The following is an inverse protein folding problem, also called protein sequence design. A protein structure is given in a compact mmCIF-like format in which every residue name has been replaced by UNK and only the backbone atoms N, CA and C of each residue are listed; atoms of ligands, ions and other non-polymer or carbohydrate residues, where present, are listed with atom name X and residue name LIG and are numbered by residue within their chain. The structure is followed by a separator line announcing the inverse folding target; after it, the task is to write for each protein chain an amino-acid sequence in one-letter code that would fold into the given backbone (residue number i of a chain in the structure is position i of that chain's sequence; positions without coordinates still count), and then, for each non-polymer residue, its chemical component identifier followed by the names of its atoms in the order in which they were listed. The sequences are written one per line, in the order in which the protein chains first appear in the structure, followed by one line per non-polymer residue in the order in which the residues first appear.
data_IF_031600897912
#
_entry.id   IF_031600897912
#
_cell.length_a   1.000
_cell.length_b   1.000
_cell.length_c   1.000
_cell.angle_alpha   90.00
_cell.angle_beta   90.00
_cell.angle_gamma   90.00
#
_symmetry.space_group_name_H-M   'P 1'
#
loop_
_entity.id
_entity.type
_entity.pdbx_description
1 polymer ?
#
# COMPACT_ATOMS: atom_id res chain seq x y z
N UNK A 1 14.50 8.45 -0.55
CA UNK A 1 16.24 8.32 -0.54
C UNK A 1 16.63 6.85 0.40
N UNK A 2 16.68 7.02 1.51
CA UNK A 2 16.81 6.46 2.77
C UNK A 2 16.39 5.64 3.18
N UNK A 3 14.71 6.13 3.65
CA UNK A 3 13.64 4.97 3.85
C UNK A 3 13.76 3.92 3.05
N UNK A 4 13.71 4.13 1.37
CA UNK A 4 13.86 3.05 0.48
C UNK A 4 14.89 2.22 0.18
N UNK A 5 15.98 2.60 0.37
CA UNK A 5 17.22 2.01 0.74
C UNK A 5 17.21 1.38 1.89
N UNK A 6 16.82 1.30 3.02
CA UNK A 6 16.87 0.63 4.27
C UNK A 6 15.71 -0.37 3.58
N UNK A 7 14.53 -0.08 3.33
CA UNK A 7 13.71 -1.09 3.13
C UNK A 7 13.91 -2.35 2.37
N UNK A 8 14.55 -1.90 0.89
CA UNK A 8 15.66 -2.49 0.07
C UNK A 8 16.77 -3.63 0.87
N UNK A 9 17.44 -3.31 1.80
CA UNK A 9 18.61 -4.11 2.68
C UNK A 9 17.69 -4.96 3.22
N UNK A 10 16.46 -4.18 4.24
CA UNK A 10 16.01 -5.08 4.92
C UNK A 10 15.47 -6.31 3.98
N UNK A 11 14.94 -6.42 2.88
CA UNK A 11 14.34 -7.04 2.26
C UNK A 11 14.99 -8.35 1.62
N UNK A 12 16.29 -8.06 1.38
CA UNK A 12 17.63 -8.93 0.93
C UNK A 12 17.99 -9.82 2.26
N UNK A 13 17.85 -9.02 3.48
CA UNK A 13 18.41 -9.71 4.44
C UNK A 13 17.25 -10.84 4.70
N UNK A 14 15.87 -10.52 4.51
CA UNK A 14 15.31 -11.40 4.90
C UNK A 14 15.12 -12.34 3.57
N UNK A 15 15.69 -12.81 2.52
CA UNK A 15 15.49 -13.47 1.57
C UNK A 15 16.71 -14.35 1.50
N UNK A 16 18.05 -13.68 2.15
CA UNK A 16 19.46 -14.61 2.29
C UNK A 16 19.16 -15.27 3.83
N UNK A 17 18.73 -15.08 4.85
CA UNK A 17 18.40 -15.54 5.79
C UNK A 17 17.17 -16.85 5.46
N UNK A 18 16.06 -16.61 4.99
CA UNK A 18 14.83 -17.60 4.72
C UNK A 18 15.42 -18.43 3.58
N UNK A 19 15.72 -18.11 2.72
CA UNK A 19 16.46 -18.72 1.50
C UNK A 19 15.26 -18.69 0.31
N UNK A 20 14.31 -17.93 0.61
CA UNK A 20 13.19 -17.26 -0.24
C UNK A 20 13.64 -16.61 -1.54
N UNK A 21 13.14 -16.64 -2.53
CA UNK A 21 13.28 -15.98 -3.38
C UNK A 21 11.59 -14.58 -3.61
N UNK A 22 10.99 -15.02 -2.56
CA UNK A 22 9.68 -14.79 -2.58
C UNK A 22 8.97 -14.35 -1.51
N UNK A 23 8.39 -13.50 -1.45
CA UNK A 23 7.25 -12.86 0.09
C UNK A 23 6.39 -14.09 0.29
N UNK A 24 6.29 -14.56 0.94
CA UNK A 24 4.99 -15.61 1.32
C UNK A 24 5.18 -17.14 0.63
N UNK A 25 6.27 -17.63 0.25
CA UNK A 25 6.55 -18.63 -0.27
C UNK A 25 6.00 -19.61 0.35
N UNK A 26 5.59 -19.87 1.85
CA UNK A 26 5.26 -20.41 2.14
C UNK A 26 3.83 -20.65 2.73
N UNK A 27 3.45 -19.69 2.05
CA UNK A 27 1.52 -19.55 2.36
C UNK A 27 0.88 -19.14 0.83
N UNK A 28 0.72 -19.85 0.33
CA UNK A 28 0.10 -19.65 -1.20
C UNK A 28 -0.88 -19.12 -0.66
N UNK A 29 -1.94 -19.45 0.01
CA UNK A 29 -2.95 -18.92 0.33
C UNK A 29 -3.17 -17.67 0.65
N UNK A 30 -2.47 -16.93 1.06
CA UNK A 30 -2.27 -15.93 1.81
C UNK A 30 -1.33 -14.74 0.76
N UNK A 31 -0.62 -15.20 -0.19
CA UNK A 31 0.50 -14.97 -1.23
C UNK A 31 -1.07 -14.48 -2.63
N UNK A 32 -2.01 -15.99 -2.74
CA UNK A 32 -3.14 -15.29 -3.53
C UNK A 32 -3.83 -13.97 -3.51
N UNK A 33 -4.31 -14.38 -1.91
CA UNK A 33 -5.50 -13.60 -1.34
C UNK A 33 -5.09 -11.54 -1.05
N UNK A 34 -3.11 -11.99 -1.49
CA UNK A 34 -2.80 -10.23 -1.66
C UNK A 34 -3.06 -9.91 -2.95
N UNK A 35 -2.55 -11.09 -3.88
CA UNK A 35 -2.54 -10.92 -5.48
C UNK A 35 -3.85 -10.20 -5.87
N UNK A 36 -5.10 -10.83 -5.44
CA UNK A 36 -6.49 -10.39 -5.83
C UNK A 36 -6.84 -9.31 -5.11
N UNK A 37 -6.27 -8.39 -3.99
CA UNK A 37 -6.61 -6.97 -3.66
C UNK A 37 -5.91 -6.17 -3.77
N UNK A 38 -4.66 -6.53 -4.39
CA UNK A 38 -3.91 -4.94 -4.95
C UNK A 38 -4.46 -4.59 -6.02
N UNK A 39 -5.32 -5.08 -7.43
CA UNK A 39 -5.88 -4.41 -8.40
C UNK A 39 -7.15 -3.28 -7.72
N UNK A 40 -7.25 -3.51 -6.47
CA UNK A 40 -8.66 -3.06 -5.98
C UNK A 40 -7.26 -2.05 -4.94
N UNK A 41 -6.95 -1.76 -4.13
CA UNK A 41 -6.04 -0.96 -3.55
C UNK A 41 -5.49 0.09 -4.38
N UNK A 42 -4.48 -0.54 -5.54
CA UNK A 42 -3.47 0.85 -6.52
C UNK A 42 -4.65 1.75 -7.33
N UNK A 43 -5.36 1.82 -7.56
CA UNK A 43 -6.47 2.95 -7.93
C UNK A 43 -6.77 3.72 -6.70
N UNK A 44 -6.88 2.93 -5.61
CA UNK A 44 -7.33 4.04 -4.54
C UNK A 44 -5.98 4.78 -4.03
N UNK A 45 -4.56 4.20 -3.86
CA UNK A 45 -3.22 4.73 -3.72
C UNK A 45 -3.15 6.27 -4.55
N UNK A 46 -3.32 5.86 -5.51
CA UNK A 46 -3.44 6.60 -6.82
C UNK A 46 -4.63 7.68 -7.12
N UNK A 47 -5.52 7.67 -6.23
CA UNK A 47 -6.96 8.62 -6.16
C UNK A 47 -6.40 9.81 -4.87
N UNK A 48 -5.72 8.68 -3.84
CA UNK A 48 -5.79 9.33 -2.30
C UNK A 48 -4.78 10.39 -2.60
N UNK A 49 -3.27 9.82 -3.46
CA UNK A 49 -2.20 11.06 -3.40
C UNK A 49 -2.93 12.34 -4.65
N UNK A 50 -3.84 12.17 -5.87
CA UNK A 50 -3.92 13.60 -6.26
C UNK A 50 -5.09 14.30 -5.37
N UNK A 51 -6.25 13.63 -4.66
CA UNK A 51 -7.02 14.35 -4.08
C UNK A 51 -6.22 15.03 -2.67
N UNK A 52 -5.23 14.61 -2.00
CA UNK A 52 -4.10 15.29 -0.65
C UNK A 52 -3.77 16.85 -1.88
N UNK A 53 -3.19 16.09 -2.63
CA UNK A 53 -2.17 16.98 -4.19
C UNK A 53 -3.26 18.24 -4.00
N UNK A 54 -4.47 18.02 -4.69
CA UNK A 54 -5.64 19.15 -4.09
C UNK A 54 -6.01 20.15 -3.37
N UNK A 55 -6.24 19.03 -1.83
CA UNK A 55 -6.42 19.40 -0.94
C UNK A 55 -4.97 20.89 -0.29
N UNK A 56 -3.93 20.25 -0.53
CA UNK A 56 -2.88 21.18 -0.22
C UNK A 56 -2.28 22.11 -1.74
N UNK A 57 -3.13 22.22 -2.30
CA UNK A 57 -3.47 23.23 -3.83
C UNK A 57 -4.45 24.46 -3.00
N UNK A 58 -4.95 24.39 -1.77
CA UNK A 58 -6.31 25.13 -1.57
C UNK A 58 -7.70 24.58 -2.54
N UNK A 59 -7.83 23.34 -2.84
CA UNK A 59 -8.70 23.04 -3.85
C UNK A 59 -9.61 22.04 -2.87
N UNK A 60 -9.75 22.43 -1.80
CA UNK A 60 -9.91 21.26 -0.41
C UNK A 60 -11.52 21.06 -0.62
N UNK A 61 -12.26 21.19 -1.32
CA UNK A 61 -14.21 21.36 -1.13
C UNK A 61 -14.55 20.12 -0.76
N UNK A 62 -15.64 20.24 -0.17
CA UNK A 62 -15.90 19.01 0.31
C UNK A 62 -16.28 17.48 0.13
N UNK A 63 -16.29 17.74 -1.62
CA UNK A 63 -16.13 16.22 -2.40
C UNK A 63 -13.88 15.55 -2.35
N UNK A 64 -13.18 16.57 -2.25
CA UNK A 64 -12.52 16.14 -1.95
C UNK A 64 -11.98 16.13 -0.73
N UNK A 65 -12.30 16.47 0.25
CA UNK A 65 -11.72 15.84 1.46
C UNK A 65 -12.89 14.53 2.05
N UNK A 66 -14.32 14.40 1.17
CA UNK A 66 -14.89 12.88 1.52
C UNK A 66 -14.34 11.98 0.52
N UNK A 67 -13.30 12.56 -0.48
CA UNK A 67 -12.89 11.12 -1.06
C UNK A 67 -11.45 10.48 -0.34
N UNK A 68 -10.20 11.65 0.09
CA UNK A 68 -9.58 11.37 1.23
C UNK A 68 -10.10 10.50 1.98
N UNK A 69 -11.19 10.65 2.85
CA UNK A 69 -11.63 9.18 3.99
C UNK A 69 -12.00 8.29 2.77
N UNK A 70 -12.94 8.47 2.15
CA UNK A 70 -13.05 7.14 1.30
C UNK A 70 -11.77 6.65 0.84
N UNK A 71 -11.05 6.71 0.68
CA UNK A 71 -9.46 6.81 0.09
C UNK A 71 -8.54 5.40 1.39
N UNK A 72 -8.44 6.37 2.25
CA UNK A 72 -8.29 5.75 3.35
C UNK A 72 -8.88 4.65 3.84
N UNK A 73 -10.35 4.71 4.29
CA UNK A 73 -10.93 3.30 4.39
C UNK A 73 -10.67 2.35 3.42
N UNK A 74 -10.95 2.92 2.22
CA UNK A 74 -10.65 1.65 1.43
C UNK A 74 -9.32 1.01 1.51
N UNK A 75 -7.87 1.91 1.66
CA UNK A 75 -6.88 1.35 1.66
C UNK A 75 -6.83 0.17 3.03
N UNK A 76 -7.36 0.57 4.15
CA UNK A 76 -7.05 0.00 5.09
C UNK A 76 -8.21 -0.95 5.45
N UNK A 77 -8.98 -1.30 4.54
CA UNK A 77 -9.92 -2.31 4.81
C UNK A 77 -9.23 -3.46 3.78
N UNK A 78 -8.57 -2.97 2.58
CA UNK A 78 -7.61 -3.68 1.91
C UNK A 78 -6.62 -4.41 2.68
N UNK A 79 -5.55 -3.39 2.90
CA UNK A 79 -4.46 -4.11 3.67
C UNK A 79 -4.71 -5.07 4.88
N UNK A 80 -5.53 -4.85 5.63
CA UNK A 80 -5.84 -5.44 7.25
C UNK A 80 -4.79 -5.38 7.88
N UNK A 81 -4.21 -6.46 8.47
CA UNK A 81 -3.37 -6.33 9.71
C UNK A 81 -1.67 -5.63 9.11
N UNK A 82 -1.14 -5.03 9.66
CA UNK A 82 -0.04 -4.17 9.07
C UNK A 82 1.47 -4.13 10.12
N UNK A 83 1.02 -4.36 11.20
CA UNK A 83 2.09 -4.28 12.71
C UNK A 83 1.13 -5.08 13.18
#
# INVERSE_FOLDING_TARGET
AVIEAEWHLTAQALTQITGEKQLLAQNAALQRSMRHRFPYIDPLHHLQVELIRRYRAGQGDERVKRGIHLTINGIAAGLRNTG
#
